data_IF_517258556753
#
_entry.id   IF_517258556753
#
_cell.length_a   1.000
_cell.length_b   1.000
_cell.length_c   1.000
_cell.angle_alpha   90.00
_cell.angle_beta   90.00
_cell.angle_gamma   90.00
#
_symmetry.space_group_name_H-M   'P 1'
#
loop_
_entity.id
_entity.type
_entity.pdbx_description
1 polymer ?
#
# COMPACT_ATOMS: atom_id res chain seq x y z
N UNK A 1 -8.68 17.26 0.93
CA UNK A 1 -7.30 18.27 1.21
C UNK A 1 -7.72 19.55 0.85
N UNK A 2 -6.88 19.79 -0.81
CA UNK A 2 -6.44 20.97 -1.15
C UNK A 2 -7.66 22.25 -1.44
N UNK A 3 -8.89 21.30 -1.81
CA UNK A 3 -10.25 22.34 -1.12
C UNK A 3 -10.57 22.55 0.15
N UNK A 4 -9.89 21.64 1.27
CA UNK A 4 -9.67 22.29 2.43
C UNK A 4 -8.51 23.27 2.88
N UNK A 5 -7.78 23.85 1.72
CA UNK A 5 -6.82 24.34 2.34
C UNK A 5 -5.66 24.17 2.28
N UNK A 6 -5.26 22.88 2.12
CA UNK A 6 -4.28 22.11 2.32
C UNK A 6 -3.06 22.30 1.11
N UNK A 7 -1.76 21.94 1.42
CA UNK A 7 -1.03 22.13 -0.48
C UNK A 7 -0.75 21.19 -0.66
N UNK A 8 -1.19 20.46 -1.93
CA UNK A 8 -0.37 19.12 -2.50
C UNK A 8 1.13 19.74 -3.08
N UNK A 9 2.16 18.85 -2.66
CA UNK A 9 3.39 18.99 -4.10
C UNK A 9 3.68 17.31 -3.78
N UNK A 10 4.25 17.34 -5.54
CA UNK A 10 4.45 16.14 -5.58
C UNK A 10 6.27 16.42 -6.43
N UNK A 11 6.88 15.87 -5.20
CA UNK A 11 8.64 15.72 -5.02
C UNK A 11 8.85 14.84 -4.29
N UNK A 12 10.45 14.12 -4.75
CA UNK A 12 11.04 13.35 -4.06
C UNK A 12 11.40 13.89 -2.50
N UNK A 13 11.61 13.58 -1.59
CA UNK A 13 11.61 13.98 -0.52
C UNK A 13 12.21 12.97 0.28
N UNK A 14 13.47 13.15 1.22
CA UNK A 14 14.30 12.69 2.25
C UNK A 14 14.03 13.44 3.42
N UNK A 15 14.14 12.67 5.03
CA UNK A 15 14.30 13.29 6.18
C UNK A 15 15.64 13.82 5.83
N UNK A 16 15.79 15.10 6.53
CA UNK A 16 17.08 16.00 6.28
C UNK A 16 17.60 16.08 8.03
N UNK A 17 17.22 17.21 8.55
CA UNK A 17 18.42 17.93 9.78
C UNK A 17 17.54 17.15 11.21
N UNK A 18 18.20 16.81 12.10
CA UNK A 18 17.96 16.38 13.39
C UNK A 18 18.89 17.17 14.28
N UNK A 19 17.79 17.67 15.52
CA UNK A 19 18.36 18.68 16.12
C UNK A 19 17.59 18.53 17.37
N UNK A 20 18.33 17.87 18.72
CA UNK A 20 18.04 18.31 19.53
C UNK A 20 16.43 16.99 20.15
N UNK A 21 16.77 15.68 19.30
CA UNK A 21 15.31 14.99 19.24
C UNK A 21 14.26 15.57 18.50
N UNK A 22 14.54 16.23 17.76
CA UNK A 22 13.80 16.58 16.71
C UNK A 22 13.97 16.63 15.03
N UNK A 23 13.48 16.33 14.08
CA UNK A 23 13.06 16.45 12.81
C UNK A 23 13.20 18.17 12.52
N UNK A 24 14.03 18.79 11.71
CA UNK A 24 13.61 20.09 11.11
C UNK A 24 13.22 20.34 10.17
N UNK A 25 13.91 19.56 8.95
CA UNK A 25 13.22 20.08 7.54
C UNK A 25 13.18 18.55 7.48
N UNK A 26 12.45 18.73 5.86
CA UNK A 26 12.50 17.80 4.56
C UNK A 26 13.51 17.98 3.47
N UNK A 27 14.53 17.44 2.64
CA UNK A 27 14.89 17.65 1.88
C UNK A 27 14.33 17.34 0.73
N UNK A 28 14.33 18.52 -0.27
CA UNK A 28 13.76 18.11 -1.41
C UNK A 28 14.52 18.03 -2.42
N UNK A 29 14.53 17.37 -3.96
CA UNK A 29 15.13 16.83 -5.04
C UNK A 29 15.21 18.34 -5.70
N UNK A 30 14.98 19.18 -5.23
CA UNK A 30 14.88 20.73 -5.92
C UNK A 30 16.25 21.71 -4.95
N UNK A 31 16.25 20.47 -4.28
CA UNK A 31 17.19 21.27 -3.18
C UNK A 31 16.57 22.27 -2.43
N UNK A 32 15.33 22.70 -2.32
CA UNK A 32 14.65 23.27 -1.30
C UNK A 32 14.65 22.24 -0.26
N UNK A 33 14.33 22.63 1.15
CA UNK A 33 13.86 22.64 2.07
C UNK A 33 12.50 22.87 2.69
N UNK A 34 11.74 22.03 3.72
CA UNK A 34 10.26 21.92 4.14
C UNK A 34 10.48 21.89 5.89
N UNK A 35 10.37 23.00 6.39
CA UNK A 35 9.80 22.72 8.04
C UNK A 35 8.57 22.36 8.25
N UNK A 36 8.33 21.92 9.35
CA UNK A 36 7.29 21.56 10.07
C UNK A 36 7.34 21.47 11.80
N UNK A 37 6.06 21.76 12.63
CA UNK A 37 5.95 21.40 13.93
C UNK A 37 6.44 19.87 13.73
N UNK A 38 5.56 18.96 13.42
CA UNK A 38 5.12 17.89 13.17
C UNK A 38 5.14 16.96 11.78
N UNK A 39 5.88 16.17 12.26
CA UNK A 39 5.98 15.15 10.32
C UNK A 39 5.40 13.93 10.57
N UNK A 40 5.02 13.66 9.41
CA UNK A 40 4.17 11.88 9.04
C UNK A 40 4.22 11.44 7.54
N UNK A 41 5.06 10.15 8.56
CA UNK A 41 5.43 9.83 6.98
C UNK A 41 4.77 8.52 7.11
N UNK A 42 3.81 8.75 6.04
CA UNK A 42 3.10 7.60 5.61
C UNK A 42 3.74 7.14 4.07
N UNK A 43 4.59 6.70 3.74
CA UNK A 43 5.46 6.89 2.41
C UNK A 43 5.41 5.15 1.88
N UNK A 44 4.33 4.16 2.76
CA UNK A 44 4.47 3.16 2.13
C UNK A 44 5.23 2.14 1.87
N UNK A 45 5.44 1.24 1.32
CA UNK A 45 6.62 0.69 1.01
C UNK A 45 8.15 1.39 0.85
N UNK A 46 8.33 2.14 0.91
CA UNK A 46 9.67 3.53 0.76
C UNK A 46 9.92 3.35 2.77
N UNK A 47 8.53 2.94 3.71
CA UNK A 47 9.27 3.40 4.84
C UNK A 47 10.31 2.44 5.83
N UNK A 48 10.54 1.27 5.38
CA UNK A 48 11.93 1.22 5.54
C UNK A 48 13.05 1.17 4.72
N UNK A 49 13.41 2.24 3.80
CA UNK A 49 14.42 2.71 3.01
C UNK A 49 14.37 3.67 3.98
N UNK A 50 13.43 4.90 3.78
CA UNK A 50 13.48 6.22 4.89
C UNK A 50 14.03 6.29 6.81
N UNK A 51 13.88 4.91 6.85
CA UNK A 51 13.47 4.96 8.28
C UNK A 51 14.65 3.13 8.88
N UNK A 52 15.51 2.65 8.09
CA UNK A 52 16.33 1.58 8.22
C UNK A 52 16.35 1.37 9.68
N UNK A 53 17.04 2.12 10.20
CA UNK A 53 16.94 1.78 11.93
C UNK A 53 16.20 0.80 12.61
N UNK A 54 14.48 1.81 12.01
CA UNK A 54 13.61 1.54 13.22
C UNK A 54 12.73 0.74 12.19
N UNK A 55 12.93 0.61 10.49
CA UNK A 55 11.80 0.12 10.05
C UNK A 55 12.32 -1.24 9.63
N UNK A 56 13.45 -1.23 9.16
CA UNK A 56 14.03 -1.83 8.09
C UNK A 56 13.74 -3.75 8.42
N UNK A 57 13.98 -3.84 9.98
CA UNK A 57 13.66 -5.47 10.44
C UNK A 57 11.81 -5.38 10.79
N UNK A 58 11.45 -4.40 10.72
CA UNK A 58 9.90 -4.71 11.15
C UNK A 58 8.71 -4.73 10.12
N UNK A 59 9.19 -4.27 9.25
CA UNK A 59 8.27 -4.45 7.62
C UNK A 59 8.92 -5.09 6.49
N UNK A 60 8.43 -5.97 6.00
CA UNK A 60 8.89 -6.76 4.57
C UNK A 60 8.08 -5.66 3.56
N UNK A 61 8.81 -5.91 2.40
CA UNK A 61 7.97 -5.33 1.30
C UNK A 61 7.78 -6.52 -0.35
N UNK A 62 6.41 -7.31 0.03
CA UNK A 62 6.41 -8.31 -1.01
C UNK A 62 5.55 -7.42 -2.12
N UNK A 63 5.87 -7.78 -3.32
CA UNK A 63 4.96 -7.42 -4.36
C UNK A 63 4.29 -8.51 -4.77
N UNK A 64 3.11 -8.20 -5.48
CA UNK A 64 1.97 -8.74 -5.38
C UNK A 64 1.38 -8.13 -7.03
N UNK A 65 1.77 -9.36 -7.89
CA UNK A 65 0.90 -9.73 -9.47
C UNK A 65 -0.40 -9.26 -9.31
N UNK A 66 -1.00 -8.23 -10.28
CA UNK A 66 -2.59 -8.11 -10.50
C UNK A 66 -2.55 -8.02 -11.93
N UNK A 67 -3.88 -9.08 -12.43
CA UNK A 67 -4.20 -9.50 -14.39
C UNK A 67 -5.50 -8.65 -14.04
N UNK A 68 -5.66 -7.80 -15.22
CA UNK A 68 -6.95 -7.60 -15.35
C UNK A 68 -7.18 -7.94 -16.66
N UNK A 69 -8.49 -8.86 -16.76
CA UNK A 69 -8.76 -10.31 -18.53
C UNK A 69 -9.98 -9.47 -18.87
N UNK A 70 -10.12 -8.98 -20.31
CA UNK A 70 -11.54 -8.92 -20.63
C UNK A 70 -12.51 -9.42 -20.98
N UNK A 71 -13.69 -9.23 -20.90
CA UNK A 71 -14.88 -9.44 -20.54
C UNK A 71 -15.41 -10.22 -22.38
N UNK A 72 -15.75 -11.39 -22.60
CA UNK A 72 -16.30 -11.36 -23.71
C UNK A 72 -17.88 -10.91 -24.02
N UNK A 73 -17.45 -10.33 -25.43
CA UNK A 73 -18.19 -9.35 -26.15
C UNK A 73 -19.54 -9.33 -25.70
N UNK A 74 -20.38 -8.86 -25.19
CA UNK A 74 -21.49 -8.66 -25.04
C UNK A 74 -22.06 -8.94 -23.49
N UNK A 75 -20.89 -9.64 -22.89
CA UNK A 75 -21.00 -10.29 -21.69
C UNK A 75 -21.29 -9.39 -20.39
N UNK A 76 -22.36 -9.34 -19.46
CA UNK A 76 -22.09 -8.80 -18.31
C UNK A 76 -22.31 -9.41 -16.63
N UNK A 77 -22.21 -10.47 -17.04
CA UNK A 77 -22.29 -11.62 -15.67
C UNK A 77 -20.83 -11.13 -14.86
N UNK A 78 -20.27 -10.98 -15.30
CA UNK A 78 -18.92 -10.83 -14.66
C UNK A 78 -18.18 -9.33 -14.37
N UNK A 79 -18.73 -8.40 -14.32
CA UNK A 79 -19.14 -7.45 -14.63
C UNK A 79 -19.80 -6.55 -13.17
N UNK A 80 -19.62 -5.16 -12.72
CA UNK A 80 -20.14 -4.67 -11.48
C UNK A 80 -21.73 -3.82 -12.09
N UNK A 81 -22.71 -4.38 -11.30
CA UNK A 81 -22.75 -4.99 -10.45
C UNK A 81 -22.96 -6.13 -10.22
N UNK A 82 -23.10 -7.11 -11.48
CA UNK A 82 -23.58 -8.15 -11.19
C UNK A 82 -21.99 -9.74 -10.69
N UNK A 83 -21.43 -9.41 -10.31
CA UNK A 83 -20.46 -10.61 -9.80
C UNK A 83 -20.14 -9.75 -8.77
N UNK A 84 -19.77 -10.54 -7.48
CA UNK A 84 -19.49 -10.05 -6.02
C UNK A 84 -18.11 -10.27 -6.08
N UNK A 85 -17.58 -9.41 -5.51
CA UNK A 85 -15.82 -10.11 -5.19
C UNK A 85 -15.53 -11.24 -5.14
N UNK A 86 -14.26 -12.09 -4.70
CA UNK A 86 -14.32 -13.46 -4.98
C UNK A 86 -12.79 -13.37 -4.12
N UNK A 87 -12.53 -14.67 -3.23
CA UNK A 87 -11.45 -14.66 -2.42
C UNK A 87 -11.21 -16.39 -2.10
N UNK A 88 -10.44 -17.20 -2.75
CA UNK A 88 -9.67 -18.66 -2.20
C UNK A 88 -8.60 -18.65 -2.00
N UNK A 89 -8.11 -19.75 -1.73
CA UNK A 89 -7.22 -20.30 -1.17
C UNK A 89 -5.62 -19.56 -1.84
N UNK A 90 -5.61 -19.83 -3.03
CA UNK A 90 -4.46 -18.92 -3.83
C UNK A 90 -5.00 -17.56 -5.31
N UNK A 91 -5.86 -17.34 -5.22
CA UNK A 91 -6.62 -15.81 -5.98
C UNK A 91 -7.92 -15.41 -5.00
N UNK A 92 -7.30 -13.99 -5.46
CA UNK A 92 -8.52 -13.06 -4.90
C UNK A 92 -9.18 -12.13 -6.31
N UNK A 93 -10.30 -11.59 -6.41
CA UNK A 93 -10.13 -10.70 -7.18
C UNK A 93 -11.85 -10.14 -7.11
N UNK A 94 -11.97 -9.05 -8.61
CA UNK A 94 -13.43 -8.86 -8.18
C UNK A 94 -13.80 -8.37 -9.86
N UNK A 95 -15.17 -8.07 -10.10
CA UNK A 95 -15.53 -7.88 -11.35
C UNK A 95 -14.94 -6.73 -12.49
N UNK A 96 -15.15 -6.91 -13.51
CA UNK A 96 -14.75 -5.60 -14.04
C UNK A 96 -15.82 -4.49 -14.00
N UNK A 97 -14.98 -3.49 -13.87
CA UNK A 97 -15.80 -2.04 -13.26
C UNK A 97 -15.10 -1.24 -14.48
N UNK A 98 -16.19 -0.29 -14.50
CA UNK A 98 -15.73 0.25 -15.87
C UNK A 98 -14.73 0.27 -16.76
N UNK A 99 -15.70 -1.51 -17.37
CA UNK A 99 -14.69 -1.79 -18.63
C UNK A 99 -13.36 -2.05 -18.39
N UNK A 100 -12.73 -1.71 -17.08
CA UNK A 100 -11.06 -2.39 -17.28
C UNK A 100 -10.12 -3.74 -16.94
N UNK A 101 -11.68 -4.51 -16.82
CA UNK A 101 -11.57 -6.17 -17.01
C UNK A 101 -11.77 -6.57 -16.06
N UNK A 102 -12.14 -7.97 -15.58
CA UNK A 102 -12.26 -8.64 -14.57
C UNK A 102 -10.68 -9.24 -13.73
N UNK A 103 -10.71 -8.66 -12.58
CA UNK A 103 -10.06 -8.67 -11.36
C UNK A 103 -9.06 -9.99 -11.54
N UNK A 104 -7.68 -10.58 -11.13
CA UNK A 104 -7.26 -11.57 -10.91
C UNK A 104 -6.12 -11.00 -10.30
N UNK A 105 -5.51 -11.59 -8.91
CA UNK A 105 -4.94 -11.50 -8.16
C UNK A 105 -4.17 -12.67 -7.63
N UNK A 106 -3.07 -13.37 -7.64
CA UNK A 106 -2.66 -14.87 -6.57
C UNK A 106 -2.60 -13.99 -5.52
N UNK A 107 -2.54 -14.74 -4.33
CA UNK A 107 -2.38 -14.51 -2.92
C UNK A 107 -0.84 -14.21 -2.77
N UNK A 108 0.00 -15.81 -3.33
CA UNK A 108 1.43 -15.31 -3.18
C UNK A 108 1.76 -14.15 -4.06
N UNK A 109 3.36 -14.13 -4.09
CA UNK A 109 3.96 -13.35 -4.83
C UNK A 109 5.36 -13.19 -4.35
N UNK A 110 6.03 -12.23 -5.02
CA UNK A 110 7.48 -12.09 -4.43
C UNK A 110 7.38 -11.56 -3.21
N UNK A 111 8.37 -12.48 -2.57
CA UNK A 111 8.38 -12.36 -1.20
C UNK A 111 9.46 -10.91 -0.49
N UNK A 112 10.43 -10.29 -1.57
CA UNK A 112 10.97 -8.93 -1.58
C UNK A 112 11.09 -8.20 -2.56
N UNK A 113 10.60 -7.07 -2.85
CA UNK A 113 10.05 -5.84 -3.87
C UNK A 113 11.28 -4.77 -3.30
N UNK A 114 11.95 -4.29 -3.91
CA UNK A 114 12.54 -2.42 -3.93
C UNK A 114 11.64 -1.93 -4.71
N UNK A 115 10.73 -1.06 -4.13
CA UNK A 115 10.08 0.53 -5.18
C UNK A 115 10.94 1.07 -5.62
N UNK A 116 12.02 1.42 -6.19
CA UNK A 116 13.01 2.33 -6.55
C UNK A 116 13.13 1.47 -7.99
N UNK A 117 14.08 -0.02 -7.49
CA UNK A 117 14.76 -0.60 -8.71
C UNK A 117 13.82 -1.55 -9.37
N UNK A 118 13.24 -2.16 -8.80
CA UNK A 118 12.51 -3.77 -8.69
C UNK A 118 11.48 -3.26 -10.05
N UNK A 119 11.65 -4.32 -11.48
CA UNK A 119 10.44 -3.95 -12.39
C UNK A 119 9.71 -3.96 -12.01
N UNK A 120 8.13 -3.59 -12.67
CA UNK A 120 6.99 -3.54 -12.78
C UNK A 120 6.27 -4.76 -13.27
N UNK A 121 7.22 -5.71 -13.51
CA UNK A 121 6.99 -6.82 -15.01
C UNK A 121 6.28 -8.04 -14.37
N UNK A 122 5.40 -8.56 -15.02
CA UNK A 122 4.41 -9.67 -14.74
C UNK A 122 5.16 -10.88 -15.05
N UNK A 123 5.98 -11.79 -14.68
CA UNK A 123 6.72 -12.96 -15.24
C UNK A 123 5.97 -13.82 -16.27
N UNK A 124 5.98 -14.19 -17.82
CA UNK A 124 5.25 -15.08 -18.44
C UNK A 124 4.63 -16.71 -17.74
N UNK A 125 5.20 -17.08 -16.54
CA UNK A 125 5.18 -18.05 -15.83
C UNK A 125 3.78 -17.75 -14.85
N UNK A 126 3.79 -16.58 -14.41
CA UNK A 126 2.67 -15.97 -13.57
C UNK A 126 1.51 -16.10 -14.80
N UNK A 127 1.25 -15.00 -15.59
CA UNK A 127 0.76 -15.37 -16.86
C UNK A 127 0.12 -16.64 -16.82
N UNK A 128 0.75 -17.51 -17.33
CA UNK A 128 0.50 -19.23 -17.79
C UNK A 128 -0.23 -19.19 -16.28
N UNK A 129 -0.09 -18.94 -14.88
CA UNK A 129 -0.63 -19.86 -13.92
C UNK A 129 -2.17 -19.16 -13.73
N UNK A 130 -2.32 -17.95 -13.88
CA UNK A 130 -3.62 -16.97 -13.82
C UNK A 130 -4.57 -17.85 -14.83
N UNK A 131 -4.06 -18.13 -15.90
CA UNK A 131 -4.79 -18.51 -17.60
C UNK A 131 -5.24 -19.94 -16.69
N UNK A 132 -4.25 -20.66 -16.18
CA UNK A 132 -4.87 -21.66 -15.69
C UNK A 132 -5.93 -21.93 -14.55
N UNK A 133 -5.62 -20.97 -13.60
CA UNK A 133 -6.71 -21.09 -12.73
C UNK A 133 -8.58 -20.39 -13.24
N UNK A 134 -7.67 -19.73 -14.46
CA UNK A 134 -9.49 -18.82 -15.07
C UNK A 134 -9.78 -19.97 -15.49
N UNK A 135 -9.14 -20.67 -16.82
CA UNK A 135 -9.42 -22.20 -17.40
C UNK A 135 -10.45 -23.15 -16.41
N UNK A 136 -9.92 -23.15 -15.27
CA UNK A 136 -10.50 -23.53 -14.14
C UNK A 136 -11.77 -23.09 -13.62
N UNK A 137 -11.98 -21.57 -13.13
CA UNK A 137 -12.83 -21.07 -12.10
C UNK A 137 -13.71 -20.38 -13.25
N UNK A 138 -13.24 -19.94 -14.03
CA UNK A 138 -14.19 -18.86 -14.81
C UNK A 138 -13.96 -19.35 -16.71
N UNK A 139 -14.27 -20.09 -16.94
CA UNK A 139 -13.90 -20.70 -18.52
C UNK A 139 -13.88 -19.54 -19.73
N UNK A 140 -14.80 -18.85 -19.31
CA UNK A 140 -15.40 -17.45 -20.45
C UNK A 140 -14.43 -17.17 -20.59
N UNK A 141 -13.66 -16.31 -19.63
CA UNK A 141 -11.92 -15.65 -19.65
C UNK A 141 -10.87 -16.34 -20.05
N UNK A 142 -10.29 -17.36 -20.02
CA UNK A 142 -9.49 -18.57 -20.11
C UNK A 142 -8.95 -17.71 -21.83
N UNK A 143 -9.22 -17.22 -22.58
CA UNK A 143 -8.56 -17.09 -23.82
C UNK A 143 -9.01 -15.72 -23.85
N UNK A 144 -9.58 -14.57 -22.88
CA UNK A 144 -9.68 -12.77 -22.95
C UNK A 144 -8.42 -12.55 -23.32
N UNK A 145 -8.05 -11.57 -23.22
CA UNK A 145 -7.07 -10.87 -23.79
C UNK A 145 -6.79 -10.03 -22.25
N UNK A 146 -5.37 -10.10 -21.71
CA UNK A 146 -5.01 -9.05 -20.36
C UNK A 146 -5.19 -7.61 -20.94
N UNK A 147 -6.13 -6.88 -20.45
CA UNK A 147 -6.26 -5.34 -20.55
C UNK A 147 -4.86 -4.70 -19.97
N UNK A 148 -5.16 -5.19 -18.57
CA UNK A 148 -4.46 -4.13 -17.57
C UNK A 148 -3.33 -5.52 -16.90
N UNK A 149 -1.54 -4.82 -16.61
CA UNK A 149 -1.42 -5.44 -15.44
C UNK A 149 -0.63 -4.48 -14.58
N UNK A 150 -0.20 -4.97 -13.36
CA UNK A 150 0.23 -3.87 -12.44
C UNK A 150 1.10 -4.93 -11.20
N UNK A 151 2.15 -4.62 -10.90
CA UNK A 151 3.05 -5.00 -9.85
C UNK A 151 2.28 -3.88 -8.55
N UNK A 152 1.88 -4.17 -7.60
CA UNK A 152 1.51 -3.75 -6.29
C UNK A 152 2.59 -4.35 -4.59
N UNK A 153 3.14 -2.73 -4.50
CA UNK A 153 3.93 -3.54 -2.89
C UNK A 153 2.83 -3.66 -2.01
N UNK A 154 3.21 -4.19 -0.86
CA UNK A 154 3.12 -4.14 0.30
C UNK A 154 3.67 -3.66 1.30
N UNK A 155 3.32 -3.50 2.85
CA UNK A 155 4.19 -3.25 4.03
C UNK A 155 3.81 -4.41 4.85
N UNK A 156 4.59 -5.55 4.68
CA UNK A 156 4.20 -6.64 6.07
C UNK A 156 4.70 -6.15 6.88
N UNK A 157 4.11 -6.30 8.50
CA UNK A 157 4.40 -6.41 9.55
C UNK A 157 4.53 -7.85 10.31
N UNK A 158 5.45 -8.51 11.01
CA UNK A 158 5.07 -9.64 11.51
C UNK A 158 3.83 -10.04 12.38
N UNK A 159 2.65 -9.21 13.31
CA UNK A 159 1.97 -9.30 13.43
C UNK A 159 0.65 -8.85 12.85
N UNK A 160 0.74 -8.41 11.51
CA UNK A 160 -0.44 -7.58 10.51
C UNK A 160 -0.76 -6.73 11.00
N UNK A 161 -0.42 -6.17 12.16
CA UNK A 161 -0.88 -4.72 12.57
C UNK A 161 -0.23 -3.35 11.73
N UNK A 162 -1.04 -2.82 12.06
CA UNK A 162 -0.36 -1.17 11.28
C UNK A 162 1.27 -0.78 12.37
N UNK A 163 1.58 -0.21 12.14
CA UNK A 163 2.63 0.80 12.66
C UNK A 163 2.34 2.28 12.88
N UNK A 164 1.34 2.71 13.67
CA UNK A 164 0.81 4.50 13.99
C UNK A 164 1.91 4.59 15.05
N UNK A 165 3.01 5.29 15.22
CA UNK A 165 3.62 5.38 16.47
C UNK A 165 4.74 6.29 16.10
N UNK A 166 5.25 6.93 17.53
CA UNK A 166 6.02 7.84 17.02
C UNK A 166 7.66 7.26 16.98
N UNK A 167 8.34 8.20 16.05
CA UNK A 167 9.64 7.62 15.97
C UNK A 167 10.89 7.81 17.58
N UNK A 168 11.38 6.72 17.71
CA UNK A 168 11.90 6.79 19.17
C UNK A 168 13.05 7.76 19.28
N UNK A 169 13.76 8.37 18.40
CA UNK A 169 14.81 9.60 18.32
C UNK A 169 14.29 11.18 18.00
N UNK A 170 13.20 11.01 17.55
CA UNK A 170 12.20 12.63 16.86
C UNK A 170 11.24 12.73 17.44
N UNK A 171 10.83 13.09 18.31
CA UNK A 171 9.60 13.28 19.14
C UNK A 171 8.61 13.92 18.14
N UNK A 172 8.90 14.67 17.13
CA UNK A 172 7.68 15.43 15.98
C UNK A 172 7.69 14.61 14.86
N UNK A 173 8.07 13.09 14.95
CA UNK A 173 8.30 12.33 13.89
C UNK A 173 7.00 10.84 13.85
N UNK A 174 6.18 10.90 13.52
CA UNK A 174 4.91 9.94 13.44
C UNK A 174 5.41 9.14 12.42
N UNK A 175 5.24 7.47 12.29
CA UNK A 175 5.57 6.55 11.30
C UNK A 175 4.34 6.40 11.26
N UNK A 176 3.23 6.02 9.91
CA UNK A 176 2.26 5.19 9.33
C UNK A 176 2.47 4.92 8.47
N UNK A 177 2.43 3.34 8.54
CA UNK A 177 2.39 1.78 7.82
C UNK A 177 2.23 0.63 8.16
N UNK A 178 2.44 -0.19 7.15
CA UNK A 178 2.33 -1.79 7.90
C UNK A 178 1.35 -1.96 8.00
N UNK A 179 0.05 -1.62 6.84
CA UNK A 179 -1.17 -1.69 6.14
C UNK A 179 -1.64 -3.37 6.11
N UNK A 180 -0.35 -4.20 5.61
CA UNK A 180 -0.26 -5.78 5.52
C UNK A 180 -1.16 -6.26 5.02
N UNK A 181 -1.40 -5.77 3.32
CA UNK A 181 -2.71 -6.08 2.86
C UNK A 181 -3.99 -5.56 2.63
N UNK A 182 -4.18 -5.04 4.22
CA UNK A 182 -5.68 -4.47 4.47
C UNK A 182 -5.72 -3.36 4.82
N UNK A 183 -4.72 -2.17 4.36
CA UNK A 183 -4.71 -0.54 5.08
C UNK A 183 -5.49 0.29 4.16
N UNK A 184 -6.12 -0.40 2.98
CA UNK A 184 -6.64 0.60 1.45
C UNK A 184 -8.36 0.58 2.54
N UNK A 185 -8.65 -0.65 3.18
CA UNK A 185 -10.16 -1.04 3.64
C UNK A 185 -10.44 0.65 4.90
N UNK A 186 -8.89 0.52 5.37
CA UNK A 186 -9.26 1.60 6.58
C UNK A 186 -9.35 3.46 5.89
N UNK A 187 -8.68 3.58 4.66
CA UNK A 187 -8.51 4.90 4.58
C UNK A 187 -9.68 5.70 4.93
N UNK A 188 -10.83 5.67 4.75
CA UNK A 188 -11.85 6.60 5.51
C UNK A 188 -11.65 6.85 6.58
N UNK A 189 -11.29 6.12 7.66
CA UNK A 189 -11.54 6.71 8.91
C UNK A 189 -9.64 6.48 9.27
N UNK A 190 -8.67 5.88 9.13
CA UNK A 190 -7.38 5.92 9.58
C UNK A 190 -6.51 7.29 9.69
N UNK A 191 -6.64 8.12 8.49
CA UNK A 191 -6.14 9.90 8.50
C UNK A 191 -7.20 10.52 9.82
N UNK A 192 -7.97 10.34 10.38
CA UNK A 192 -8.63 10.79 11.65
C UNK A 192 -7.56 10.41 12.56
N UNK A 193 -7.47 8.99 12.70
CA UNK A 193 -6.75 8.55 14.17
C UNK A 193 -5.71 8.74 13.78
N UNK A 194 -4.45 8.98 12.61
CA UNK A 194 -3.11 9.54 12.51
C UNK A 194 -2.98 11.30 12.97
N UNK A 195 -4.00 12.05 12.12
CA UNK A 195 -4.16 13.22 12.80
C UNK A 195 -4.10 13.64 14.31
N UNK A 196 -5.03 12.82 14.81
CA UNK A 196 -5.17 13.36 16.46
C UNK A 196 -3.68 12.41 17.27
N UNK A 197 -3.77 11.31 16.88
CA UNK A 197 -2.10 10.73 17.17
C UNK A 197 -0.65 11.91 16.97
N UNK A 198 -0.93 12.36 15.60
CA UNK A 198 0.16 13.47 15.54
C UNK A 198 0.36 14.88 16.37
N UNK A 199 -1.37 15.13 16.78
CA UNK A 199 -1.34 16.64 17.66
C UNK A 199 -1.08 16.35 18.86
N UNK A 200 -1.22 14.91 19.34
CA UNK A 200 -1.11 14.42 20.56
C UNK A 200 -2.78 14.57 21.54
N UNK A 201 -3.64 14.17 20.92
CA UNK A 201 -4.76 14.30 21.19
C UNK A 201 -5.20 13.32 21.91
N UNK A 202 -6.32 13.01 22.56
CA UNK A 202 -6.74 11.52 22.95
C UNK A 202 -7.10 10.43 21.86
N UNK A 203 -6.40 9.52 22.00
CA UNK A 203 -6.87 8.32 21.20
C UNK A 203 -8.03 7.43 22.18
N UNK A 204 -8.32 6.08 21.07
CA UNK A 204 -8.65 5.08 21.73
C UNK A 204 -7.43 3.99 22.11
N UNK A 205 -7.45 3.80 23.37
CA UNK A 205 -6.15 3.15 24.26
C UNK A 205 -5.87 1.99 23.63
N UNK A 206 -7.44 1.11 23.15
CA UNK A 206 -7.15 -0.33 22.80
C UNK A 206 -6.73 -0.03 21.74
N UNK A 207 -6.91 0.66 20.72
CA UNK A 207 -6.46 0.86 19.68
C UNK A 207 -4.90 1.06 19.45
N UNK A 208 -4.72 1.98 20.68
CA UNK A 208 -2.99 2.65 20.72
C UNK A 208 -2.47 1.00 20.87
N UNK A 209 -2.94 0.45 21.66
CA UNK A 209 -2.37 -0.86 22.28
C UNK A 209 -1.17 -1.98 20.75
N UNK A 210 -2.25 -1.81 19.81
CA UNK A 210 -2.44 -2.62 18.42
C UNK A 210 -1.16 -2.05 17.34
N UNK A 211 -1.10 -0.90 17.27
CA UNK A 211 -0.42 0.02 16.13
C UNK A 211 0.67 0.37 16.66
N UNK A 212 1.33 -0.13 17.65
CA UNK A 212 2.84 0.13 18.36
C UNK A 212 4.13 -0.14 16.89
N UNK A 213 5.14 0.42 17.27
CA UNK A 213 6.54 -0.07 16.85
C UNK A 213 6.61 -1.26 17.94
N UNK A 214 6.47 -2.52 17.30
CA UNK A 214 6.45 -3.87 17.33
C UNK A 214 8.24 -3.93 18.30
N UNK A 215 8.33 -4.38 19.46
CA UNK A 215 9.43 -4.23 20.48
C UNK A 215 10.19 -5.57 19.77
#
# INVERSE_FOLDING_TARGET
>A
FVKAGGTLRVARVQPGTVTGGRLVDLRVDDGSRLTADAFVFACGPWLPKLFPGVLGARIQVPGRDVLYFGLPAGDQHLAFPNFPNFSEERYYGFASIDGRGFKVCPTSGTTSFDPDVDERVISATEVRRARAYLAQRFPSLANQPITESRVCQLENTADEHFIIDRHPEMANVLLAGGGSGHGFKHGPVIGGYIAKRALGEQTDSDFDHMVRLAR
#
